data_IF_439977256439
#
_entry.id   IF_439977256439
#
_cell.length_a   1.000
_cell.length_b   1.000
_cell.length_c   1.000
_cell.angle_alpha   90.00
_cell.angle_beta   90.00
_cell.angle_gamma   90.00
#
_symmetry.space_group_name_H-M   'P 1'
#
loop_
_entity.id
_entity.type
_entity.pdbx_description
1 polymer ?
#
# COMPACT_ATOMS: atom_id res chain seq x y z
N UNK A 1 -12.80 36.67 -0.89
CA UNK A 1 -13.09 35.43 -0.85
C UNK A 1 -14.41 35.78 -0.72
N UNK A 2 -15.19 34.55 -1.27
CA UNK A 2 -16.59 34.06 -0.61
C UNK A 2 -17.02 33.81 0.58
N UNK A 3 -18.08 34.12 1.13
CA UNK A 3 -18.36 34.34 2.55
C UNK A 3 -20.02 33.94 2.47
N UNK A 4 -19.79 32.51 3.37
CA UNK A 4 -21.65 32.22 3.51
C UNK A 4 -21.80 31.51 5.19
N UNK A 5 -23.14 31.17 4.70
CA UNK A 5 -23.51 30.64 6.45
C UNK A 5 -23.86 29.40 6.57
N UNK A 6 -23.58 28.82 7.71
CA UNK A 6 -24.20 27.73 8.14
C UNK A 6 -25.45 27.70 8.36
N UNK A 7 -26.57 26.67 7.60
CA UNK A 7 -28.43 27.19 7.49
C UNK A 7 -28.32 25.73 7.71
N UNK A 8 -27.61 24.57 8.10
CA UNK A 8 -28.13 23.20 8.26
C UNK A 8 -27.01 22.47 9.08
N UNK A 9 -26.59 21.46 10.23
CA UNK A 9 -26.12 20.84 10.39
C UNK A 9 -26.45 19.44 10.68
N UNK A 10 -25.93 18.32 10.15
CA UNK A 10 -26.91 16.94 10.08
C UNK A 10 -25.23 16.03 10.52
N UNK A 11 -24.81 15.67 11.68
CA UNK A 11 -23.46 15.44 11.70
C UNK A 11 -22.56 16.10 11.06
N UNK A 12 -21.42 15.18 10.51
CA UNK A 12 -20.83 15.90 9.48
C UNK A 12 -20.78 16.44 8.40
N UNK A 13 -22.03 16.28 7.74
CA UNK A 13 -23.14 16.83 6.55
C UNK A 13 -23.35 18.28 7.31
N UNK A 14 -22.56 19.63 6.21
CA UNK A 14 -23.30 21.09 7.08
C UNK A 14 -23.65 21.58 5.63
N UNK A 15 -24.75 22.07 5.27
CA UNK A 15 -25.22 23.34 4.74
C UNK A 15 -24.82 24.59 4.70
N UNK A 16 -24.23 25.45 3.29
CA UNK A 16 -23.97 26.56 3.51
C UNK A 16 -24.45 27.69 2.57
N UNK A 17 -25.31 28.45 2.76
CA UNK A 17 -26.12 29.14 2.36
C UNK A 17 -24.70 30.58 1.66
N UNK A 18 -24.68 30.73 0.36
CA UNK A 18 -24.17 31.83 0.02
C UNK A 18 -24.85 33.13 -0.45
N UNK A 19 -24.72 34.33 -0.45
CA UNK A 19 -25.40 35.52 -0.83
C UNK A 19 -26.00 35.90 -2.52
N UNK A 20 -24.68 35.01 -2.91
CA UNK A 20 -24.99 35.31 -4.50
C UNK A 20 -25.11 33.75 -5.22
N UNK A 21 -25.59 33.54 -6.62
CA UNK A 21 -25.52 32.47 -7.15
C UNK A 21 -24.50 32.14 -7.88
N UNK A 22 -22.95 32.16 -7.64
CA UNK A 22 -21.43 32.22 -7.74
C UNK A 22 -21.39 31.25 -6.80
N UNK A 23 -21.47 30.32 -6.77
CA UNK A 23 -21.22 29.28 -5.93
C UNK A 23 -19.97 28.74 -5.68
N UNK A 24 -19.54 28.17 -4.60
CA UNK A 24 -17.96 27.32 -4.96
C UNK A 24 -18.41 26.39 -5.79
N UNK A 25 -17.04 25.86 -6.39
CA UNK A 25 -17.08 24.20 -6.74
C UNK A 25 -17.43 22.81 -6.04
N UNK A 26 -17.79 22.00 -6.23
CA UNK A 26 -17.74 20.63 -6.23
C UNK A 26 -16.34 20.07 -5.95
N UNK A 27 -15.86 20.10 -4.59
CA UNK A 27 -14.70 19.68 -4.16
C UNK A 27 -13.49 20.82 -3.97
N UNK A 28 -14.55 21.92 -3.87
CA UNK A 28 -13.69 23.23 -3.07
C UNK A 28 -13.50 22.78 -1.24
N UNK A 29 -12.68 23.41 -0.87
CA UNK A 29 -12.39 23.85 0.47
C UNK A 29 -13.24 25.16 0.69
N UNK A 30 -14.11 24.63 2.00
CA UNK A 30 -14.87 25.65 3.17
C UNK A 30 -13.82 25.77 4.18
N UNK A 31 -13.31 27.34 5.10
CA UNK A 31 -13.24 27.02 6.11
C UNK A 31 -14.24 27.80 7.20
N UNK A 32 -14.65 27.52 8.74
CA UNK A 32 -15.30 27.61 9.32
C UNK A 32 -13.97 27.95 10.72
N UNK A 33 -14.13 29.00 11.61
CA UNK A 33 -13.54 29.22 12.57
C UNK A 33 -14.42 28.50 13.72
N UNK A 34 -14.06 27.43 14.47
CA UNK A 34 -14.56 27.01 15.47
C UNK A 34 -14.32 27.19 16.68
N UNK A 35 -14.39 28.49 17.37
CA UNK A 35 -13.72 28.93 18.75
C UNK A 35 -11.90 29.05 18.93
N UNK A 36 -11.66 29.71 17.67
CA UNK A 36 -9.94 29.32 16.98
C UNK A 36 -9.85 28.47 16.75
N UNK A 37 -10.50 27.96 16.12
CA UNK A 37 -9.72 26.37 15.76
C UNK A 37 -10.43 26.25 14.41
N UNK A 38 -9.15 26.37 13.33
CA UNK A 38 -9.90 26.27 11.94
C UNK A 38 -10.30 24.91 11.92
N UNK A 39 -11.57 24.97 11.19
CA UNK A 39 -12.23 23.60 10.60
C UNK A 39 -12.45 23.70 9.18
N UNK A 40 -12.37 22.63 8.34
CA UNK A 40 -12.45 22.57 7.08
C UNK A 40 -13.38 21.92 6.61
N UNK A 41 -13.92 22.16 5.71
CA UNK A 41 -14.95 21.15 5.31
C UNK A 41 -14.81 21.39 3.08
N UNK A 42 -15.65 19.86 2.92
CA UNK A 42 -15.45 19.90 1.38
C UNK A 42 -16.63 19.93 1.03
N UNK A 43 -16.92 20.91 -0.35
CA UNK A 43 -18.17 21.10 -1.13
C UNK A 43 -18.51 19.27 -2.00
N UNK A 44 -19.90 19.05 -1.52
CA UNK A 44 -19.61 17.52 -1.93
C UNK A 44 -20.97 17.84 -3.09
N UNK A 45 -22.14 18.58 -3.05
CA UNK A 45 -23.25 18.93 -3.57
C UNK A 45 -23.57 20.47 -3.77
N UNK A 46 -24.41 20.84 -5.35
CA UNK A 46 -24.88 22.14 -4.89
C UNK A 46 -26.74 21.37 -5.01
N UNK A 47 -27.47 22.19 -4.18
CA UNK A 47 -28.36 21.56 -3.57
C UNK A 47 -29.58 22.82 -3.90
N UNK A 48 -28.96 23.68 -4.46
CA UNK A 48 -30.13 24.92 -5.02
C UNK A 48 -30.57 25.91 -3.81
N UNK A 49 -30.93 26.64 -4.22
CA UNK A 49 -31.22 28.40 -3.07
C UNK A 49 -29.98 29.00 -3.11
N UNK A 50 -28.48 28.67 -3.61
CA UNK A 50 -27.58 29.16 -3.56
C UNK A 50 -26.82 28.34 -2.40
N UNK A 51 -27.15 27.47 -1.74
CA UNK A 51 -26.89 25.95 -0.39
C UNK A 51 -25.90 24.94 -1.55
N UNK A 52 -24.92 25.24 -0.35
CA UNK A 52 -23.73 23.29 -1.08
C UNK A 52 -24.06 23.25 0.39
N UNK A 53 -23.76 21.48 0.09
CA UNK A 53 -23.62 20.25 0.79
C UNK A 53 -22.35 20.08 0.71
N UNK A 54 -21.57 20.02 1.97
CA UNK A 54 -20.52 19.83 2.52
C UNK A 54 -20.11 18.59 3.51
N UNK A 55 -18.85 18.23 3.30
CA UNK A 55 -18.51 17.18 3.94
C UNK A 55 -17.65 17.67 5.25
N UNK A 56 -17.37 17.93 6.16
CA UNK A 56 -16.63 17.79 7.17
C UNK A 56 -15.31 17.18 7.24
N UNK A 57 -14.18 17.59 6.92
CA UNK A 57 -12.94 17.00 7.59
C UNK A 57 -12.48 16.75 9.16
N UNK A 58 -13.45 17.81 9.81
CA UNK A 58 -12.82 17.96 11.47
C UNK A 58 -14.23 17.06 11.97
N UNK A 59 -14.28 17.28 13.09
CA UNK A 59 -15.25 17.13 13.97
C UNK A 59 -16.42 18.16 13.65
N UNK A 60 -17.57 18.22 13.72
CA UNK A 60 -18.82 19.22 13.36
C UNK A 60 -19.08 19.86 15.23
N UNK A 61 -18.84 19.19 15.84
CA UNK A 61 -18.91 19.85 17.48
C UNK A 61 -18.32 21.18 17.80
N UNK A 62 -19.51 21.76 18.25
CA UNK A 62 -19.13 23.10 18.22
C UNK A 62 -19.97 23.95 17.50
N UNK A 63 -20.12 23.53 16.04
CA UNK A 63 -20.57 24.73 14.97
C UNK A 63 -22.25 24.53 15.23
N UNK A 64 -22.62 26.07 14.93
CA UNK A 64 -24.31 26.01 15.19
C UNK A 64 -24.76 27.14 13.79
N UNK A 65 -25.71 27.07 13.50
CA UNK A 65 -26.37 27.73 12.62
C UNK A 65 -25.70 29.24 12.22
N UNK A 66 -25.79 29.94 11.34
CA UNK A 66 -25.03 31.13 11.15
C UNK A 66 -23.64 31.94 11.34
N UNK A 67 -22.56 30.68 11.42
CA UNK A 67 -21.57 30.54 11.84
C UNK A 67 -21.31 31.05 10.63
N UNK A 68 -20.14 32.36 10.30
CA UNK A 68 -19.77 32.73 8.75
C UNK A 68 -18.78 31.61 8.07
N UNK A 69 -18.71 31.06 6.99
CA UNK A 69 -17.92 30.15 5.94
C UNK A 69 -17.46 30.81 4.93
N UNK A 70 -16.00 30.52 5.17
CA UNK A 70 -14.94 31.11 4.05
C UNK A 70 -14.72 30.29 2.98
N UNK A 71 -14.97 30.59 1.76
CA UNK A 71 -14.38 29.68 0.70
C UNK A 71 -13.26 30.37 0.21
N UNK A 72 -12.35 28.93 0.02
CA UNK A 72 -11.26 28.98 0.19
C UNK A 72 -10.32 29.28 -1.53
N UNK A 73 -11.20 28.79 -2.49
CA UNK A 73 -11.21 29.13 -3.62
C UNK A 73 -11.11 28.29 -5.09
N UNK A 74 -10.14 27.28 -3.79
CA UNK A 74 -9.55 25.72 -4.35
C UNK A 74 -10.27 24.70 -3.95
N UNK A 75 -9.80 23.74 -4.01
CA UNK A 75 -9.73 22.40 -3.34
C UNK A 75 -8.70 22.37 -2.28
N UNK A 76 -8.69 21.23 -1.55
CA UNK A 76 -7.52 21.23 0.02
C UNK A 76 -6.41 20.56 -0.92
N UNK A 77 -5.48 21.83 -0.20
CA UNK A 77 -4.09 21.84 -0.94
C UNK A 77 -3.02 21.75 -0.02
N UNK A 78 -2.26 20.53 0.27
CA UNK A 78 -1.08 20.39 1.23
C UNK A 78 0.27 20.27 0.45
N UNK A 79 1.21 20.48 1.21
CA UNK A 79 2.51 21.07 1.15
C UNK A 79 3.15 19.59 0.88
N UNK A 80 4.39 19.83 -0.20
CA UNK A 80 5.20 18.59 -0.87
C UNK A 80 5.98 19.28 -1.00
N UNK A 81 7.15 18.02 -1.45
CA UNK A 81 8.48 18.46 -1.37
C UNK A 81 9.28 17.70 -0.71
N UNK A 82 10.53 17.60 -0.39
CA UNK A 82 11.77 17.10 0.22
C UNK A 82 11.24 17.39 1.66
N UNK A 83 11.13 18.80 2.09
CA UNK A 83 10.97 18.94 3.61
C UNK A 83 9.79 17.94 4.38
N UNK A 84 8.82 17.37 3.24
CA UNK A 84 7.69 16.19 4.04
C UNK A 84 8.58 15.45 4.21
N UNK A 85 9.55 14.85 3.84
CA UNK A 85 9.93 13.85 4.40
C UNK A 85 10.64 13.97 5.78
N UNK A 86 10.16 12.55 6.53
CA UNK A 86 10.70 12.41 7.74
C UNK A 86 9.69 13.45 8.57
N UNK A 87 8.78 13.67 8.29
CA UNK A 87 7.36 14.21 8.84
C UNK A 87 6.09 13.37 9.04
N UNK A 88 5.39 14.03 9.66
CA UNK A 88 4.27 13.18 9.86
C UNK A 88 2.91 14.38 9.82
N UNK A 89 1.75 13.93 8.87
CA UNK A 89 0.50 14.72 8.70
C UNK A 89 -0.61 14.16 8.78
N UNK A 90 -1.55 15.14 9.00
CA UNK A 90 -3.12 14.77 8.62
C UNK A 90 -3.87 14.67 7.39
N UNK A 91 -4.98 14.62 7.09
CA UNK A 91 -5.52 14.63 5.66
C UNK A 91 -5.01 16.19 5.00
N UNK A 92 -5.35 17.18 6.17
CA UNK A 92 -4.64 18.40 5.72
C UNK A 92 -3.61 18.79 5.39
N UNK A 93 -2.86 18.16 5.59
CA UNK A 93 -0.74 18.18 5.07
C UNK A 93 -0.74 19.23 6.44
N UNK A 94 -1.26 19.48 7.52
CA UNK A 94 -0.60 19.97 8.87
C UNK A 94 -0.16 18.74 9.25
N UNK A 95 1.15 19.09 9.80
CA UNK A 95 1.94 18.70 10.93
C UNK A 95 1.74 18.09 12.06
N UNK A 96 1.58 16.46 12.76
CA UNK A 96 0.97 16.67 13.48
C UNK A 96 2.36 15.84 14.82
N UNK A 97 3.64 15.92 13.71
CA UNK A 97 4.37 15.07 15.08
C UNK A 97 5.43 16.47 15.60
N UNK A 98 4.64 17.64 15.96
CA UNK A 98 5.06 18.39 16.91
C UNK A 98 6.29 19.03 16.33
N UNK A 99 6.38 19.05 15.07
CA UNK A 99 7.64 19.81 14.03
C UNK A 99 6.91 21.35 13.77
N UNK A 100 8.19 21.79 13.14
CA UNK A 100 7.84 22.92 12.57
C UNK A 100 6.42 23.01 11.58
N UNK A 101 5.82 23.91 10.96
CA UNK A 101 4.75 24.22 9.97
C UNK A 101 5.14 24.40 8.87
N UNK A 102 4.67 23.74 7.84
CA UNK A 102 5.21 23.59 6.85
C UNK A 102 4.20 24.63 5.53
N UNK A 103 3.86 25.46 6.25
CA UNK A 103 2.79 26.94 5.42
C UNK A 103 3.09 27.00 4.32
N UNK A 104 4.55 27.33 4.85
CA UNK A 104 5.18 28.31 3.61
C UNK A 104 5.88 27.98 2.60
N UNK A 105 6.10 26.18 2.32
CA UNK A 105 6.22 25.40 1.26
C UNK A 105 5.17 25.33 -0.06
N UNK A 106 5.60 24.68 -1.11
CA UNK A 106 4.78 24.97 -1.93
C UNK A 106 3.57 23.58 -1.59
N UNK A 107 2.41 24.32 -2.29
CA UNK A 107 1.26 23.13 -2.00
C UNK A 107 0.56 22.56 -3.14
N UNK A 108 0.09 21.34 -3.37
CA UNK A 108 -0.60 21.32 -4.23
C UNK A 108 -1.96 20.66 -3.90
N UNK A 109 -3.03 21.12 -4.90
CA UNK A 109 -4.25 20.29 -4.82
C UNK A 109 -4.48 18.70 -4.49
N UNK A 110 -5.19 17.98 -3.87
CA UNK A 110 -5.25 16.54 -3.24
C UNK A 110 -5.87 16.24 -4.26
N UNK A 111 -7.17 17.39 -5.28
CA UNK A 111 -7.56 16.23 -6.32
C UNK A 111 -6.75 16.76 -7.92
N UNK A 112 -6.36 15.60 -8.13
CA UNK A 112 -5.69 15.90 -9.56
C UNK A 112 -6.12 14.78 -10.85
N UNK A 113 -6.05 15.41 -11.67
CA UNK A 113 -6.23 14.28 -12.68
C UNK A 113 -5.17 13.15 -12.68
N UNK A 114 -5.75 11.96 -13.44
CA UNK A 114 -4.75 11.13 -13.90
C UNK A 114 -3.67 11.36 -14.64
N UNK A 115 -2.91 10.75 -14.85
CA UNK A 115 -1.61 11.17 -16.21
C UNK A 115 -2.41 11.14 -17.47
N UNK A 116 -1.94 11.50 -18.82
CA UNK A 116 -2.73 11.55 -19.72
C UNK A 116 -2.05 10.39 -20.57
N UNK A 117 -2.97 10.00 -21.44
CA UNK A 117 -1.92 8.43 -22.45
C UNK A 117 -0.70 9.08 -23.15
N UNK A 118 -0.70 10.43 -23.33
CA UNK A 118 0.39 10.98 -23.94
C UNK A 118 1.88 11.24 -23.03
N UNK A 119 1.70 10.82 -21.26
CA UNK A 119 2.01 11.10 -20.30
C UNK A 119 2.83 9.61 -20.12
N UNK A 120 2.09 8.81 -19.94
CA UNK A 120 2.20 7.30 -19.70
C UNK A 120 3.27 6.68 -19.96
N UNK A 121 4.44 5.98 -19.28
CA UNK A 121 5.67 5.27 -20.25
C UNK A 121 4.94 3.84 -20.50
N UNK A 122 5.43 3.39 -21.50
CA UNK A 122 4.55 2.42 -22.03
C UNK A 122 5.47 0.96 -21.99
N UNK A 123 6.33 1.45 -21.55
CA UNK A 123 7.50 0.24 -21.01
C UNK A 123 6.99 -0.46 -19.45
N UNK A 124 6.78 -1.78 -19.15
CA UNK A 124 6.93 -2.30 -18.17
C UNK A 124 7.99 -2.53 -17.68
N UNK A 125 8.33 -1.89 -16.39
CA UNK A 125 9.58 -2.62 -16.03
C UNK A 125 9.55 -3.22 -14.48
N UNK A 126 10.06 -3.63 -14.45
CA UNK A 126 10.26 -4.55 -13.03
C UNK A 126 11.20 -3.62 -12.05
N UNK A 127 10.26 -3.83 -10.50
CA UNK A 127 10.42 -2.82 -9.45
C UNK A 127 11.38 -3.86 -8.38
N UNK A 128 12.70 -3.88 -8.36
CA UNK A 128 13.25 -5.10 -7.72
C UNK A 128 13.48 -4.90 -6.69
N UNK A 129 12.77 -4.99 -5.43
CA UNK A 129 12.80 -5.52 -4.37
C UNK A 129 13.71 -5.83 -3.21
N UNK A 130 14.40 -6.94 -3.86
CA UNK A 130 15.67 -7.89 -2.95
C UNK A 130 15.22 -8.12 -2.12
N UNK A 131 13.65 -9.15 -1.97
CA UNK A 131 12.90 -9.88 -1.17
C UNK A 131 12.61 -10.78 -2.23
N UNK A 132 13.46 -12.44 -1.97
CA UNK A 132 13.76 -13.47 -3.15
C UNK A 132 12.41 -13.81 -3.36
N UNK A 133 11.48 -14.00 -2.43
CA UNK A 133 9.96 -14.54 -2.77
C UNK A 133 8.99 -13.79 -3.48
N UNK A 134 9.46 -12.40 -3.62
CA UNK A 134 8.67 -11.48 -4.07
C UNK A 134 8.90 -11.20 -5.60
N UNK A 135 10.24 -11.07 -5.72
CA UNK A 135 11.02 -10.97 -7.19
C UNK A 135 11.04 -11.94 -7.97
N UNK A 136 11.23 -13.23 -7.59
CA UNK A 136 10.87 -14.51 -8.01
C UNK A 136 8.96 -14.66 -8.83
N UNK A 137 8.30 -15.15 -7.54
CA UNK A 137 7.17 -15.62 -7.51
C UNK A 137 6.22 -14.25 -7.93
N UNK A 138 6.30 -13.11 -7.46
CA UNK A 138 5.23 -12.18 -7.53
C UNK A 138 6.19 -10.91 -7.73
N UNK A 139 6.37 -10.63 -8.97
CA UNK A 139 7.44 -9.38 -9.18
C UNK A 139 6.57 -8.43 -9.21
N UNK A 140 6.76 -6.97 -8.58
CA UNK A 140 6.28 -6.05 -8.82
C UNK A 140 6.71 -5.54 -9.98
N UNK A 141 5.79 -4.10 -10.29
CA UNK A 141 6.22 -3.84 -11.91
C UNK A 141 6.15 -2.00 -11.35
N UNK A 142 7.04 -1.41 -11.55
CA UNK A 142 6.88 -0.07 -11.33
C UNK A 142 6.45 1.39 -12.31
N UNK A 143 5.01 1.46 -11.11
CA UNK A 143 3.97 2.27 -11.65
C UNK A 143 3.07 1.22 -11.57
N UNK A 144 2.92 0.01 -10.71
CA UNK A 144 2.19 -0.87 -10.94
C UNK A 144 1.15 -0.74 -9.12
N UNK A 145 0.16 -1.55 -9.28
CA UNK A 145 -0.75 -1.79 -7.89
C UNK A 145 -0.79 -2.74 -7.42
N UNK A 146 -0.11 -3.03 -5.90
CA UNK A 146 0.37 -4.32 -5.62
C UNK A 146 -1.05 -4.43 -3.86
N UNK A 147 -1.28 -5.58 -4.14
CA UNK A 147 -2.16 -5.78 -3.39
C UNK A 147 -1.15 -6.56 -2.10
N UNK A 148 -1.31 -6.73 -0.85
CA UNK A 148 -1.15 -6.76 0.38
C UNK A 148 -1.98 -7.65 1.20
N UNK A 149 -2.04 -9.11 1.30
CA UNK A 149 -3.07 -9.42 1.93
C UNK A 149 -2.61 -10.23 3.38
N UNK A 150 -3.25 -10.40 4.18
CA UNK A 150 -2.60 -10.74 5.75
C UNK A 150 -3.31 -10.28 6.93
N UNK A 151 -3.72 -11.27 7.34
CA UNK A 151 -4.34 -11.01 8.94
C UNK A 151 -3.24 -10.35 10.10
N UNK A 152 -3.71 -10.37 11.20
CA UNK A 152 -2.66 -9.28 12.41
C UNK A 152 -1.62 -10.71 12.39
N UNK A 153 -0.56 -10.16 12.95
CA UNK A 153 0.79 -10.82 13.28
C UNK A 153 1.53 -11.57 11.75
N UNK A 154 1.32 -11.25 10.52
CA UNK A 154 1.80 -11.90 9.76
C UNK A 154 3.41 -11.57 9.05
N UNK A 155 3.34 -10.03 9.92
CA UNK A 155 4.97 -9.90 9.64
C UNK A 155 4.67 -8.36 8.57
N UNK A 156 3.31 -7.65 8.68
CA UNK A 156 3.34 -6.82 7.11
C UNK A 156 3.64 -5.78 7.18
N UNK A 157 4.12 -4.91 8.80
CA UNK A 157 4.67 -3.73 9.15
C UNK A 157 6.44 -3.89 9.28
N UNK A 158 6.81 -5.31 9.04
CA UNK A 158 8.31 -6.04 9.04
C UNK A 158 8.39 -5.37 7.06
N UNK A 159 7.51 -6.41 6.36
CA UNK A 159 7.98 -6.11 5.17
C UNK A 159 7.93 -4.68 4.53
N UNK A 160 7.03 -4.06 4.98
CA UNK A 160 6.41 -2.61 4.47
C UNK A 160 7.74 -1.64 5.07
N UNK A 161 8.03 -2.20 6.09
CA UNK A 161 9.71 -1.25 6.31
C UNK A 161 10.61 -1.73 5.74
N UNK A 162 10.56 -2.78 5.10
CA UNK A 162 12.09 -3.89 4.36
C UNK A 162 11.93 -2.91 2.85
N UNK A 163 10.78 -2.76 2.20
CA UNK A 163 10.33 -2.06 1.05
C UNK A 163 10.76 -0.95 1.17
N UNK A 164 10.67 -0.13 2.09
CA UNK A 164 11.05 0.98 2.37
C UNK A 164 12.61 1.42 2.43
N UNK A 165 12.99 0.36 3.30
CA UNK A 165 14.22 0.28 3.23
C UNK A 165 15.09 -0.02 2.06
N UNK A 166 15.05 -0.44 1.66
CA UNK A 166 15.50 -1.23 0.40
C UNK A 166 15.37 -0.62 -1.05
N UNK A 167 14.27 0.63 -1.35
CA UNK A 167 14.06 1.25 -2.21
C UNK A 167 14.78 2.58 -2.03
N UNK A 168 15.38 2.65 -0.77
CA UNK A 168 15.71 4.00 -0.25
C UNK A 168 17.04 3.78 -0.50
N UNK A 169 17.72 2.31 -0.29
CA UNK A 169 19.29 2.13 0.33
C UNK A 169 19.68 2.18 -1.85
N UNK A 170 18.57 1.39 -2.07
CA UNK A 170 19.31 0.82 -3.64
C UNK A 170 19.18 1.23 -4.76
N UNK A 171 17.99 2.22 -4.66
CA UNK A 171 17.26 3.24 -6.13
C UNK A 171 17.33 4.48 -5.57
N UNK A 172 17.68 4.59 -4.35
CA UNK A 172 17.70 6.21 -3.80
C UNK A 172 16.37 6.93 -3.66
N UNK A 173 15.02 5.89 -3.88
CA UNK A 173 13.59 6.51 -4.29
C UNK A 173 12.91 7.05 -2.70
N UNK A 174 12.15 7.76 -2.62
CA UNK A 174 11.25 8.12 -1.22
C UNK A 174 9.85 7.07 -1.22
N UNK A 175 9.51 7.05 -0.11
CA UNK A 175 8.24 6.70 0.02
C UNK A 175 7.11 7.51 0.82
N UNK A 176 6.06 7.65 0.36
CA UNK A 176 4.77 7.86 1.23
C UNK A 176 4.05 7.38 1.88
N UNK A 177 3.63 6.99 3.06
CA UNK A 177 2.88 5.99 4.24
C UNK A 177 1.55 6.71 4.14
N UNK A 178 0.32 6.09 3.70
CA UNK A 178 -0.75 6.50 4.37
C UNK A 178 -1.86 5.58 5.36
N UNK A 179 -1.59 5.72 6.76
CA UNK A 179 -2.73 5.36 7.40
C UNK A 179 -4.00 5.56 7.06
N UNK A 180 -4.97 5.13 6.49
CA UNK A 180 -6.58 5.36 6.19
C UNK A 180 -7.45 3.85 7.36
N UNK A 181 -8.27 4.98 7.67
CA UNK A 181 -8.85 4.70 8.64
C UNK A 181 -8.71 3.23 9.75
N UNK A 182 -7.42 3.27 10.25
CA UNK A 182 -6.37 2.30 10.99
C UNK A 182 -6.39 2.82 12.68
N UNK A 183 -6.17 1.87 13.34
CA UNK A 183 -5.88 2.45 14.57
C UNK A 183 -4.72 3.41 14.55
N UNK A 184 -4.74 4.49 15.51
CA UNK A 184 -3.93 4.97 15.96
C UNK A 184 -2.81 4.68 16.63
N UNK A 185 -2.65 3.63 17.75
CA UNK A 185 -1.73 3.39 17.84
C UNK A 185 -1.03 2.37 16.89
N UNK A 186 -1.49 1.40 16.49
CA UNK A 186 -0.65 1.28 14.95
C UNK A 186 -0.16 1.98 14.42
N UNK A 187 -0.16 3.32 13.94
CA UNK A 187 0.44 4.49 13.06
C UNK A 187 1.28 5.04 14.19
N UNK A 188 1.59 5.34 15.59
CA UNK A 188 2.10 5.62 16.13
C UNK A 188 3.25 4.75 16.50
N UNK A 189 3.06 3.28 16.64
CA UNK A 189 3.95 2.22 16.77
C UNK A 189 4.75 2.34 15.03
N UNK A 190 4.52 2.36 14.37
CA UNK A 190 5.08 2.28 12.73
C UNK A 190 5.75 3.56 12.44
N UNK A 191 5.93 4.82 13.30
CA UNK A 191 6.37 5.82 13.12
C UNK A 191 7.80 5.72 14.33
N UNK A 192 7.36 5.17 15.43
CA UNK A 192 8.50 4.91 16.13
C UNK A 192 9.59 4.46 15.58
N UNK A 193 9.00 2.70 15.13
CA UNK A 193 9.84 1.88 14.70
C UNK A 193 10.39 2.55 13.24
N UNK A 194 10.22 2.97 12.46
CA UNK A 194 10.82 3.52 11.29
C UNK A 194 11.74 4.87 11.72
N UNK A 195 11.34 5.39 12.92
CA UNK A 195 12.71 6.16 13.27
C UNK A 195 13.67 5.33 14.10
N UNK A 196 13.54 4.03 14.68
CA UNK A 196 14.67 3.31 15.26
C UNK A 196 15.26 3.00 13.96
N UNK A 197 14.55 2.31 12.72
CA UNK A 197 15.38 1.67 11.53
C UNK A 197 15.91 2.46 11.07
N UNK A 198 15.57 4.01 10.90
CA UNK A 198 16.07 4.97 9.91
C UNK A 198 16.06 5.16 9.15
N UNK A 199 14.58 4.33 8.60
CA UNK A 199 14.42 5.10 7.19
C UNK A 199 12.90 5.85 7.33
N UNK A 200 12.79 6.74 8.28
CA UNK A 200 12.12 7.97 8.20
C UNK A 200 12.38 8.74 7.29
N UNK A 201 13.87 9.04 7.65
CA UNK A 201 14.21 10.41 6.73
C UNK A 201 14.22 10.47 5.31
N UNK A 202 13.47 9.16 4.57
CA UNK A 202 13.18 8.90 3.49
C UNK A 202 11.46 8.67 2.86
N UNK A 203 10.96 8.87 4.13
CA UNK A 203 9.47 8.28 4.55
C UNK A 203 8.77 9.88 5.14
N UNK A 204 7.54 10.54 4.08
CA UNK A 204 6.84 11.51 4.48
C UNK A 204 5.19 9.83 4.83
N UNK A 205 4.99 10.58 6.38
CA UNK A 205 3.83 9.92 6.92
C UNK A 205 2.63 10.78 7.24
N UNK A 206 1.30 10.36 6.58
CA UNK A 206 -0.07 11.00 6.46
C UNK A 206 -0.99 10.08 7.24
N UNK A 207 -1.55 10.56 8.15
CA UNK A 207 -2.59 9.94 8.72
C UNK A 207 -3.97 10.21 8.62
N UNK A 208 -5.02 9.40 8.77
CA UNK A 208 -6.51 9.56 8.69
C UNK A 208 -7.27 8.63 9.14
N UNK A 209 -6.58 8.43 10.84
CA UNK A 209 -7.19 7.15 11.08
C UNK A 209 -8.35 6.94 11.34
N UNK A 210 -9.27 5.69 12.77
CA UNK A 210 -10.21 5.73 12.72
C UNK A 210 -11.15 6.14 13.93
N UNK A 211 -10.06 7.55 14.25
CA UNK A 211 -11.27 8.74 15.02
C UNK A 211 -11.38 9.90 14.60
N UNK A 212 -10.78 9.54 13.13
CA UNK A 212 -11.12 11.26 12.21
C UNK A 212 -12.73 10.79 11.33
N UNK A 213 -13.10 11.68 11.16
CA UNK A 213 -14.56 12.08 10.55
C UNK A 213 -14.34 11.13 9.45
N UNK A 214 -15.70 10.53 8.38
CA UNK A 214 -15.27 9.94 7.07
C UNK A 214 -14.78 10.59 6.11
N UNK A 215 -15.11 11.71 6.27
CA UNK A 215 -14.67 12.65 5.07
C UNK A 215 -13.04 13.40 5.50
N UNK A 216 -12.50 13.07 6.43
CA UNK A 216 -11.01 12.85 6.56
C UNK A 216 -10.26 11.65 5.79
N UNK A 217 -11.28 10.40 6.69
CA UNK A 217 -10.91 9.28 5.84
C UNK A 217 -10.55 8.72 4.53
N UNK A 218 -11.66 9.81 3.60
CA UNK A 218 -12.24 9.56 2.41
C UNK A 218 -10.86 9.84 1.70
N UNK A 219 -10.51 11.31 2.23
CA UNK A 219 -9.49 12.02 1.51
C UNK A 219 -7.94 11.61 1.73
N UNK A 220 -7.85 11.14 3.21
CA UNK A 220 -6.31 10.55 3.37
C UNK A 220 -5.46 10.42 2.15
N UNK A 221 -6.36 9.24 1.63
CA UNK A 221 -5.08 8.72 0.63
C UNK A 221 -5.14 9.64 -0.52
N UNK A 222 -5.93 10.61 -0.98
CA UNK A 222 -5.95 11.27 -1.88
C UNK A 222 -4.65 11.92 -1.56
N UNK A 223 -4.11 12.70 0.14
CA UNK A 223 -3.22 13.51 0.55
C UNK A 223 -1.61 12.87 0.29
N UNK A 224 -1.54 11.49 0.51
CA UNK A 224 -0.39 11.46 0.49
C UNK A 224 -0.23 10.47 -0.90
N UNK A 225 -1.09 10.58 -2.26
CA UNK A 225 -0.96 10.18 -3.07
C UNK A 225 -0.58 11.71 -4.05
N UNK A 226 -0.76 12.75 -3.81
CA UNK A 226 -0.60 14.37 -4.36
C UNK A 226 1.01 14.36 -3.87
N UNK A 227 1.40 13.79 -2.47
CA UNK A 227 2.91 13.91 -2.12
C UNK A 227 3.84 13.23 -2.93
N UNK A 228 3.04 12.26 -3.24
CA UNK A 228 4.13 11.03 -3.96
C UNK A 228 4.41 11.43 -5.61
N UNK A 229 3.17 11.77 -6.01
CA UNK A 229 2.72 12.54 -7.24
C UNK A 229 4.30 13.81 -7.61
N UNK A 230 4.19 14.44 -6.41
CA UNK A 230 4.87 15.48 -6.76
C UNK A 230 6.93 15.36 -7.20
N UNK A 231 7.37 14.26 -6.04
CA UNK A 231 8.28 13.48 -6.64
C UNK A 231 8.57 12.08 -8.09
N UNK A 232 7.18 11.91 -8.24
CA UNK A 232 7.68 11.72 -9.55
C UNK A 232 7.64 12.70 -10.98
N UNK A 233 6.98 13.75 -10.36
CA UNK A 233 6.33 14.62 -11.77
C UNK A 233 7.73 15.48 -11.66
N UNK A 234 7.74 16.15 -10.48
CA UNK A 234 8.73 17.20 -10.73
C UNK A 234 10.27 17.08 -10.44
N UNK A 235 10.71 15.83 -9.31
CA UNK A 235 12.11 14.99 -9.14
C UNK A 235 12.21 14.19 -9.94
N UNK A 236 11.57 13.79 -10.91
CA UNK A 236 11.58 12.56 -11.49
C UNK A 236 12.00 11.04 -10.92
N UNK A 237 11.26 10.70 -9.71
CA UNK A 237 11.47 9.70 -8.67
C UNK A 237 10.94 8.65 -8.89
N UNK A 238 11.35 7.40 -8.66
CA UNK A 238 10.49 5.98 -8.20
C UNK A 238 9.96 6.21 -6.95
N UNK A 239 8.71 6.26 -6.87
CA UNK A 239 8.45 6.74 -5.71
C UNK A 239 7.43 5.05 -4.83
N UNK A 240 7.38 4.39 -3.65
CA UNK A 240 6.81 3.61 -3.45
C UNK A 240 5.64 4.69 -2.14
N UNK A 241 4.25 4.20 -2.71
CA UNK A 241 2.97 4.72 -2.02
C UNK A 241 2.27 3.62 -1.10
N UNK A 242 2.31 3.61 -0.08
CA UNK A 242 1.75 2.50 0.68
C UNK A 242 0.09 3.15 1.26
N UNK A 243 -0.96 2.25 1.53
CA UNK A 243 -2.16 2.22 1.25
C UNK A 243 -2.85 1.62 2.13
N UNK A 244 -2.91 1.53 3.75
CA UNK A 244 -3.24 0.86 4.81
C UNK A 244 -4.66 1.23 5.33
N UNK A 245 -5.36 1.23 5.10
CA UNK A 245 -6.34 0.06 5.05
C UNK A 245 -7.16 0.64 3.23
N UNK A 246 -6.79 0.13 2.00
CA UNK A 246 -8.03 0.40 0.80
C UNK A 246 -9.29 0.05 1.11
N UNK A 247 -9.33 -0.86 2.11
CA UNK A 247 -11.09 -1.22 2.28
C UNK A 247 -11.30 0.15 3.04
N UNK A 248 -11.00 1.29 4.14
CA UNK A 248 -11.62 1.88 4.42
C UNK A 248 -11.39 3.16 3.90
N UNK A 249 -10.87 3.55 3.06
CA UNK A 249 -10.92 4.59 2.02
C UNK A 249 -12.64 4.17 1.15
N UNK A 250 -12.57 2.79 0.73
CA UNK A 250 -13.96 2.85 0.35
C UNK A 250 -15.28 2.73 1.46
N UNK A 251 -15.15 2.42 2.50
CA UNK A 251 -15.89 2.23 3.41
C UNK A 251 -16.36 3.75 4.13
N UNK A 252 -15.34 4.30 4.26
CA UNK A 252 -15.58 6.11 4.45
C UNK A 252 -16.34 6.81 3.24
N UNK A 253 -16.00 6.31 2.08
CA UNK A 253 -17.03 6.51 0.83
C UNK A 253 -18.28 6.32 0.73
N UNK A 254 -19.03 5.12 1.62
CA UNK A 254 -19.93 5.06 1.72
C UNK A 254 -20.62 5.35 3.12
N UNK A 255 -19.81 5.59 3.78
CA UNK A 255 -20.43 6.58 4.97
C UNK A 255 -20.94 7.91 4.93
N UNK A 256 -20.38 8.52 3.33
CA UNK A 256 -20.28 9.85 2.92
C UNK A 256 -21.42 10.04 2.32
N UNK A 257 -21.95 8.51 1.37
CA UNK A 257 -22.87 8.34 0.36
C UNK A 257 -23.90 8.62 1.36
N UNK A 258 -23.94 7.77 2.19
CA UNK A 258 -24.85 7.74 3.09
C UNK A 258 -25.66 8.98 3.74
N UNK A 259 -24.90 9.36 4.33
CA UNK A 259 -24.73 10.50 4.55
C UNK A 259 -25.67 11.60 4.38
N UNK A 260 -24.63 11.65 2.59
CA UNK A 260 -25.39 12.77 1.43
C UNK A 260 -26.81 12.03 0.78
N UNK A 261 -27.31 11.69 1.67
CA UNK A 261 -28.61 10.66 1.38
C UNK A 261 -28.86 10.25 -0.06
N UNK A 262 -27.44 9.44 -0.52
CA UNK A 262 -27.54 9.00 -1.84
C UNK A 262 -28.26 7.14 -1.47
N UNK A 263 -28.80 7.00 -2.58
CA UNK A 263 -29.51 5.67 -2.99
C UNK A 263 -28.51 4.31 -2.79
N UNK A 264 -28.14 3.37 -1.21
CA UNK A 264 -27.11 2.19 -1.72
C UNK A 264 -27.31 1.44 -2.74
N UNK A 265 -25.96 1.19 -3.32
CA UNK A 265 -25.96 -0.11 -4.35
C UNK A 265 -26.05 -1.49 -3.83
N UNK A 266 -25.62 -2.53 -4.06
CA UNK A 266 -25.52 -3.40 -3.90
C UNK A 266 -24.43 -3.62 -2.21
N UNK A 267 -24.70 -4.48 -1.44
CA UNK A 267 -24.53 -5.08 0.30
C UNK A 267 -24.59 -3.29 0.78
N UNK A 268 -24.92 -2.51 0.35
CA UNK A 268 -25.36 -1.06 1.46
C UNK A 268 -24.15 -0.12 0.41
N UNK A 269 -23.42 -0.20 -0.45
CA UNK A 269 -22.28 0.37 -0.94
C UNK A 269 -22.57 1.90 -1.81
N UNK A 270 -21.95 2.75 -2.15
CA UNK A 270 -22.21 3.61 -3.03
C UNK A 270 -22.63 3.48 -4.31
N UNK A 271 -23.48 4.20 -5.00
CA UNK A 271 -23.29 4.03 -6.20
C UNK A 271 -22.13 4.14 -7.06
N UNK A 272 -21.28 5.27 -6.48
CA UNK A 272 -20.09 5.65 -7.25
C UNK A 272 -18.85 4.85 -7.05
N UNK A 273 -19.15 3.71 -6.52
CA UNK A 273 -17.61 3.01 -5.77
C UNK A 273 -16.60 2.71 -6.59
N UNK A 274 -17.37 2.24 -8.03
CA UNK A 274 -16.06 2.13 -8.71
C UNK A 274 -15.12 3.47 -9.27
N UNK A 275 -16.12 4.74 -9.66
CA UNK A 275 -15.87 5.63 -10.05
C UNK A 275 -14.49 6.60 -8.94
N UNK A 276 -14.98 6.26 -7.68
CA UNK A 276 -14.06 6.92 -6.38
C UNK A 276 -12.61 5.72 -5.96
N UNK A 277 -12.91 5.09 -6.61
CA UNK A 277 -11.57 3.84 -6.77
C UNK A 277 -11.09 3.84 -8.20
N UNK A 278 -11.75 4.24 -9.53
CA UNK A 278 -10.99 4.02 -10.04
C UNK A 278 -9.59 5.89 -10.79
N UNK A 279 -10.73 6.65 -9.91
CA UNK A 279 -10.25 7.94 -9.65
C UNK A 279 -9.08 8.03 -9.15
N UNK A 280 -8.96 7.57 -7.74
CA UNK A 280 -8.25 6.96 -7.06
C UNK A 280 -6.72 6.12 -7.65
N UNK A 281 -7.05 5.04 -8.34
CA UNK A 281 -6.04 3.96 -8.88
C UNK A 281 -5.65 4.75 -10.45
N UNK A 282 -6.19 5.34 -11.01
CA UNK A 282 -5.24 5.76 -12.65
C UNK A 282 -4.34 6.96 -12.06
N UNK A 283 -4.75 7.88 -11.08
CA UNK A 283 -2.88 8.40 -10.51
C UNK A 283 -1.85 7.53 -10.56
N UNK A 284 -2.33 6.57 -9.86
CA UNK A 284 -0.64 5.37 -9.96
C UNK A 284 -0.09 5.04 -10.87
N UNK A 285 0.47 5.90 -11.62
CA UNK A 285 0.63 5.21 -12.68
C UNK A 285 2.73 5.57 -12.94
N UNK A 286 2.88 4.60 -13.70
CA UNK A 286 4.37 5.49 -14.78
C UNK A 286 4.14 6.15 -15.46
N UNK A 287 4.92 7.01 -15.49
CA UNK A 287 5.40 8.19 -16.58
C UNK A 287 6.55 8.55 -16.83
N UNK A 288 6.86 9.11 -17.85
CA UNK A 288 7.90 9.43 -18.70
C UNK A 288 8.98 10.46 -17.63
N UNK A 289 8.54 10.80 -16.87
CA UNK A 289 9.21 11.39 -15.73
C UNK A 289 9.74 10.61 -14.25
N UNK A 290 8.91 9.58 -14.09
CA UNK A 290 9.03 8.80 -12.79
C UNK A 290 7.80 7.87 -12.67
N UNK A 291 7.72 7.47 -11.71
CA UNK A 291 6.49 6.18 -11.18
C UNK A 291 6.21 6.56 -9.72
N UNK A 292 4.99 5.71 -9.83
CA UNK A 292 4.23 5.64 -8.46
C UNK A 292 3.94 4.33 -8.44
N UNK A 293 4.83 4.10 -7.68
CA UNK A 293 3.97 1.86 -7.17
C UNK A 293 3.69 1.92 -6.20
N UNK A 294 2.58 1.58 -6.02
CA UNK A 294 1.51 1.33 -4.55
C UNK A 294 1.42 -0.12 -4.57
N UNK A 295 1.37 -0.06 -2.86
CA UNK A 295 1.51 -1.25 -2.27
C UNK A 295 0.21 -0.99 -1.22
N UNK A 296 -1.07 -1.63 -1.30
CA UNK A 296 -2.13 -1.46 -0.79
C UNK A 296 -2.72 -2.50 0.36
N UNK A 297 -2.70 -2.96 1.42
CA UNK A 297 -2.73 -3.40 2.13
C UNK A 297 -5.02 -3.43 1.96
N UNK A 298 -5.23 -5.03 1.91
CA UNK A 298 -6.54 -4.77 1.27
C UNK A 298 -7.23 -5.90 2.00
N UNK A 299 -8.49 -5.37 3.33
CA UNK A 299 -8.95 -6.06 3.80
C UNK A 299 -10.46 -6.88 3.07
N UNK A 300 -10.44 -8.25 3.29
CA UNK A 300 -11.77 -8.58 3.03
C UNK A 300 -12.73 -8.92 3.75
N UNK A 301 -13.69 -8.43 3.83
CA UNK A 301 -14.82 -9.03 4.93
C UNK A 301 -15.35 -10.37 4.59
N UNK A 302 -15.16 -10.47 5.46
CA UNK A 302 -15.36 -12.15 6.19
C UNK A 302 -15.12 -13.34 5.16
N UNK A 303 -13.90 -12.93 4.68
CA UNK A 303 -13.04 -13.64 3.88
C UNK A 303 -13.81 -13.58 2.62
N UNK A 304 -14.96 -12.87 1.91
CA UNK A 304 -15.56 -12.89 0.49
C UNK A 304 -14.87 -11.92 -0.47
N UNK A 305 -14.16 -12.84 -1.12
CA UNK A 305 -13.60 -11.88 -2.48
C UNK A 305 -14.99 -11.36 -3.32
N UNK A 306 -15.92 -11.72 -3.18
CA UNK A 306 -16.94 -11.35 -3.94
C UNK A 306 -17.75 -10.10 -3.72
N UNK A 307 -17.43 -10.09 -2.38
CA UNK A 307 -17.91 -8.22 -1.86
C UNK A 307 -17.27 -7.01 -2.84
N UNK A 308 -17.99 -6.48 -3.08
CA UNK A 308 -18.16 -5.19 -3.86
C UNK A 308 -16.96 -4.22 -3.65
N UNK A 309 -16.25 -4.05 -2.62
CA UNK A 309 -15.05 -3.29 -2.25
C UNK A 309 -13.59 -4.22 -2.74
N UNK A 310 -13.69 -5.53 -2.11
CA UNK A 310 -12.29 -6.24 -2.37
C UNK A 310 -12.27 -6.23 -4.54
N UNK A 311 -13.64 -6.43 -4.88
CA UNK A 311 -13.89 -7.07 -6.13
C UNK A 311 -13.33 -6.12 -7.03
N UNK A 312 -14.15 -4.77 -6.59
CA UNK A 312 -13.44 -3.10 -7.73
C UNK A 312 -12.17 -3.61 -7.13
N UNK A 313 -11.32 -3.20 -6.15
CA UNK A 313 -10.53 -2.92 -6.28
C UNK A 313 -9.22 -3.90 -6.39
N UNK A 314 -9.63 -5.16 -6.65
CA UNK A 314 -9.02 -6.29 -7.48
C UNK A 314 -8.63 -6.11 -9.09
N UNK A 315 -9.36 -5.80 -9.63
CA UNK A 315 -9.72 -5.34 -11.21
C UNK A 315 -8.07 -4.20 -11.03
N UNK A 316 -8.08 -3.74 -10.30
CA UNK A 316 -6.92 -2.40 -10.79
C UNK A 316 -5.44 -2.77 -10.31
N UNK A 317 -5.53 -3.86 -9.38
CA UNK A 317 -4.12 -4.94 -8.97
C UNK A 317 -3.27 -5.37 -9.96
N UNK A 318 -2.15 -5.47 -10.08
CA UNK A 318 -1.25 -5.78 -11.20
C UNK A 318 -0.49 -7.36 -10.43
N UNK A 319 -0.36 -6.90 -8.94
CA UNK A 319 0.61 -8.46 -8.57
C UNK A 319 -0.18 -8.10 -7.04
N UNK A 320 -0.35 -9.18 -6.37
CA UNK A 320 -0.76 -9.62 -4.97
C UNK A 320 0.17 -10.22 -4.20
N UNK A 321 0.41 -9.87 -3.05
CA UNK A 321 1.77 -10.76 -2.15
C UNK A 321 0.63 -11.23 -0.89
N UNK A 322 0.60 -12.25 -0.72
CA UNK A 322 -0.35 -12.74 0.53
C UNK A 322 0.68 -13.04 1.65
N UNK A 323 0.73 -12.79 2.55
CA UNK A 323 0.95 -13.27 3.81
C UNK A 323 0.25 -14.00 4.91
N UNK A 324 0.92 -15.34 4.95
CA UNK A 324 0.30 -16.58 5.32
C UNK A 324 0.82 -16.98 7.01
N UNK A 325 -0.73 -17.05 7.73
CA UNK A 325 -0.17 -17.35 9.24
C UNK A 325 0.69 -18.99 9.60
N UNK A 326 0.23 -20.26 7.99
CA UNK A 326 1.06 -21.42 7.95
C UNK A 326 2.56 -21.05 8.01
N UNK A 327 2.77 -19.89 7.16
CA UNK A 327 4.54 -19.83 6.95
C UNK A 327 4.51 -19.48 7.99
N UNK A 328 4.32 -18.33 8.67
CA UNK A 328 4.50 -17.93 9.82
C UNK A 328 5.18 -19.12 10.99
N UNK A 329 3.87 -20.09 11.11
CA UNK A 329 4.01 -21.60 12.13
C UNK A 329 4.81 -21.98 11.42
N UNK A 330 5.44 -22.05 10.81
CA UNK A 330 6.65 -22.70 10.00
C UNK A 330 8.18 -21.90 10.44
N UNK A 331 8.12 -20.99 10.65
CA UNK A 331 9.27 -19.98 11.51
C UNK A 331 9.84 -19.39 10.02
N UNK A 332 9.14 -19.43 8.49
CA UNK A 332 9.58 -19.19 7.58
C UNK A 332 9.30 -17.14 7.66
N UNK A 333 10.11 -16.41 7.35
CA UNK A 333 9.94 -14.89 7.23
C UNK A 333 11.19 -14.49 5.99
N UNK A 334 9.66 -13.68 5.03
CA UNK A 334 8.69 -13.13 5.41
C UNK A 334 7.91 -14.47 5.03
N UNK A 335 6.77 -13.75 5.27
CA UNK A 335 5.59 -14.97 5.63
C UNK A 335 4.73 -14.85 4.18
N UNK A 336 5.44 -14.87 2.98
CA UNK A 336 4.57 -14.46 1.85
C UNK A 336 4.23 -15.78 1.72
N UNK A 337 2.90 -16.62 0.90
CA UNK A 337 2.25 -17.23 0.27
C UNK A 337 3.19 -17.32 -1.26
N UNK A 338 4.14 -18.65 -1.41
CA UNK A 338 4.65 -18.74 -2.57
C UNK A 338 3.58 -18.73 -3.86
N UNK A 339 2.21 -19.84 -3.36
CA UNK A 339 1.45 -20.51 -4.12
C UNK A 339 0.37 -19.61 -4.64
N UNK A 340 0.03 -18.68 -3.23
CA UNK A 340 -1.51 -17.66 -3.09
C UNK A 340 -0.83 -16.13 -4.24
N UNK A 341 0.45 -16.04 -3.76
CA UNK A 341 0.84 -14.65 -4.31
C UNK A 341 0.92 -14.99 -5.89
N UNK A 342 1.08 -13.71 -6.71
CA UNK A 342 1.19 -13.86 -7.79
C UNK A 342 1.21 -12.26 -8.78
N UNK A 343 1.77 -12.43 -9.82
CA UNK A 343 1.63 -11.28 -10.80
C UNK A 343 1.89 -11.29 -12.37
N UNK A 344 0.73 -10.12 -12.58
CA UNK A 344 0.41 -9.87 -14.01
C UNK A 344 1.87 -9.71 -14.96
N UNK A 345 2.92 -9.50 -14.36
CA UNK A 345 3.99 -9.74 -15.09
C UNK A 345 4.97 -10.71 -15.05
N UNK A 346 4.72 -11.56 -14.53
CA UNK A 346 5.64 -12.66 -14.57
C UNK A 346 4.90 -13.58 -16.07
N UNK A 347 5.73 -13.04 -16.72
CA UNK A 347 6.01 -13.56 -18.32
C UNK A 347 7.26 -13.70 -19.09
N UNK A 348 7.25 -14.37 -19.52
CA UNK A 348 8.53 -14.85 -20.89
C UNK A 348 8.87 -13.47 -21.60
N UNK A 349 8.22 -12.71 -21.45
CA UNK A 349 8.48 -11.61 -22.53
C UNK A 349 8.79 -10.32 -21.63
N UNK A 350 8.36 -10.24 -20.18
CA UNK A 350 8.40 -9.15 -19.49
C UNK A 350 9.82 -9.48 -18.54
N UNK A 351 9.87 -10.71 -18.06
CA UNK A 351 11.31 -11.01 -16.81
C UNK A 351 12.21 -12.15 -17.65
N UNK A 352 11.57 -12.29 -18.81
CA UNK A 352 13.06 -13.59 -19.16
C UNK A 352 12.49 -14.41 -19.41
N UNK A 353 13.13 -15.26 -20.30
CA UNK A 353 12.80 -16.98 -19.95
C UNK A 353 13.20 -17.35 -18.69
N UNK A 354 14.42 -17.62 -18.52
CA UNK A 354 15.19 -17.99 -17.39
C UNK A 354 14.13 -17.95 -15.72
N UNK A 355 14.20 -16.48 -15.90
CA UNK A 355 13.60 -16.25 -14.59
C UNK A 355 12.22 -16.92 -14.73
N UNK A 356 11.33 -16.86 -15.84
CA UNK A 356 9.81 -17.03 -15.81
C UNK A 356 10.05 -18.68 -15.69
N UNK A 357 10.62 -19.84 -16.22
CA UNK A 357 11.23 -20.89 -15.84
C UNK A 357 10.99 -21.43 -14.89
N UNK A 358 12.50 -20.60 -14.04
CA UNK A 358 12.10 -20.67 -12.70
C UNK A 358 11.07 -20.86 -11.84
N UNK A 359 10.75 -20.19 -12.39
CA UNK A 359 9.51 -19.42 -11.24
C UNK A 359 8.58 -20.47 -11.41
N UNK A 360 7.78 -20.87 -12.82
CA UNK A 360 7.59 -21.72 -12.56
C UNK A 360 7.65 -23.44 -12.32
N UNK A 361 8.64 -23.85 -12.73
CA UNK A 361 9.26 -25.16 -12.07
C UNK A 361 9.05 -25.09 -10.41
N UNK A 362 9.08 -23.99 -9.55
CA UNK A 362 9.60 -23.61 -8.29
C UNK A 362 7.66 -23.84 -7.96
N UNK A 363 6.98 -22.95 -8.74
CA UNK A 363 5.62 -23.53 -7.89
C UNK A 363 4.84 -25.07 -8.14
N UNK A 364 5.40 -25.32 -9.33
CA UNK A 364 5.17 -27.00 -9.82
C UNK A 364 5.54 -27.74 -8.45
N UNK A 365 6.95 -27.26 -8.42
CA UNK A 365 7.60 -28.32 -7.34
C UNK A 365 6.85 -28.01 -6.01
N UNK A 366 6.49 -26.80 -5.50
CA UNK A 366 6.23 -26.43 -4.10
C UNK A 366 4.02 -26.69 -4.43
N UNK A 367 3.61 -27.16 -5.77
CA UNK A 367 2.41 -27.60 -5.81
C UNK A 367 2.59 -29.10 -5.24
N UNK A 368 3.37 -29.26 -5.97
CA UNK A 368 3.37 -31.23 -6.04
C UNK A 368 3.51 -31.72 -4.62
N UNK A 369 4.92 -30.66 -3.44
CA UNK A 369 4.71 -31.06 -2.71
C UNK A 369 3.56 -30.77 -1.35
N UNK A 370 2.51 -30.02 -1.64
CA UNK A 370 1.18 -29.54 -0.99
C UNK A 370 0.58 -30.95 -1.10
N UNK A 371 1.12 -31.28 -2.31
CA UNK A 371 -0.10 -32.59 -2.65
C UNK A 371 0.39 -33.91 -2.01
N UNK A 372 1.17 -34.04 -2.05
CA UNK A 372 1.84 -35.10 -1.14
C UNK A 372 1.82 -35.26 0.49
N UNK A 373 1.56 -33.83 0.92
CA UNK A 373 1.60 -33.65 2.13
C UNK A 373 0.83 -34.80 2.84
N UNK A 374 -0.37 -34.93 1.92
CA UNK A 374 -1.50 -35.72 3.19
C UNK A 374 -0.68 -37.01 2.63
N UNK A 375 -0.33 -37.54 2.43
CA UNK A 375 0.12 -39.04 1.97
C UNK A 375 1.12 -39.39 2.50
N UNK A 376 2.07 -38.21 2.67
CA UNK A 376 3.17 -38.63 3.74
C UNK A 376 2.84 -38.26 5.13
N UNK A 377 1.88 -37.82 5.75
CA UNK A 377 0.57 -37.45 7.15
C UNK A 377 0.76 -39.08 7.67
N UNK A 378 -0.11 -39.63 6.37
CA UNK A 378 -0.89 -41.22 6.55
C UNK A 378 0.11 -41.97 6.43
N UNK A 379 1.30 -41.93 5.64
CA UNK A 379 1.28 -43.27 5.26
C UNK A 379 3.32 -43.24 5.51
N UNK A 380 3.43 -42.04 5.57
CA UNK A 380 5.43 -41.89 5.55
C UNK A 380 6.09 -41.44 4.47
N UNK A 381 7.31 -41.33 4.44
CA UNK A 381 8.02 -40.64 3.46
C UNK A 381 8.44 -41.68 2.50
N UNK A 382 8.26 -43.23 3.26
CA UNK A 382 8.65 -44.47 3.03
C UNK A 382 7.99 -44.89 1.53
N UNK A 383 6.60 -44.64 1.71
CA UNK A 383 5.74 -44.96 0.13
C UNK A 383 5.86 -44.35 -0.43
N UNK A 384 6.66 -43.12 -0.36
CA UNK A 384 7.06 -42.45 -2.09
C UNK A 384 7.85 -43.31 -2.90
N UNK A 385 7.82 -42.84 -3.99
CA UNK A 385 8.41 -42.87 -4.82
C UNK A 385 9.47 -42.31 -4.87
N UNK A 386 10.79 -42.91 -5.46
CA UNK A 386 12.13 -42.14 -5.02
C UNK A 386 11.92 -40.20 -6.41
N UNK A 387 11.03 -40.63 -7.26
CA UNK A 387 10.81 -38.94 -8.27
C UNK A 387 10.15 -38.60 -7.30
N UNK A 388 8.93 -38.62 -6.15
CA UNK A 388 8.44 -38.32 -4.94
C UNK A 388 9.37 -37.87 -3.83
N UNK A 389 10.37 -38.28 -3.38
CA UNK A 389 11.09 -38.39 -2.62
C UNK A 389 12.08 -37.03 -3.29
N UNK A 390 12.68 -37.01 -3.92
CA UNK A 390 13.67 -36.11 -4.55
C UNK A 390 12.93 -34.65 -4.56
N UNK A 391 11.65 -35.05 -5.15
CA UNK A 391 10.62 -33.31 -5.18
C UNK A 391 10.37 -32.63 -4.05
N UNK A 392 9.67 -33.85 -2.73
CA UNK A 392 9.32 -33.18 -1.38
C UNK A 392 10.95 -32.92 -0.99
N UNK A 393 12.63 -33.27 -0.85
CA UNK A 393 13.35 -32.76 -0.92
C UNK A 393 13.75 -31.41 -1.06
N UNK A 394 13.68 -30.94 -2.48
CA UNK A 394 14.07 -30.12 -3.20
C UNK A 394 12.80 -28.98 -3.09
N UNK A 395 11.76 -29.44 -2.58
CA UNK A 395 10.59 -28.18 -2.18
C UNK A 395 10.90 -27.98 -0.27
N UNK A 396 11.26 -28.67 0.60
CA UNK A 396 11.70 -28.10 1.18
C UNK A 396 12.99 -26.82 1.48
N UNK A 397 13.92 -27.64 0.64
CA UNK A 397 15.15 -26.61 0.59
C UNK A 397 14.35 -24.98 -0.16
N UNK A 398 13.90 -25.63 -0.99
CA UNK A 398 13.31 -24.18 -1.72
C UNK A 398 12.19 -23.45 -0.69
N UNK A 399 11.51 -24.11 0.25
CA UNK A 399 10.50 -23.01 1.44
C UNK A 399 11.76 -22.59 2.60
N UNK A 400 12.41 -23.18 2.48
CA UNK A 400 13.69 -22.61 3.69
C UNK A 400 14.62 -21.44 2.85
N UNK A 401 14.57 -21.82 1.65
CA UNK A 401 14.92 -20.86 0.98
C UNK A 401 14.18 -19.42 0.21
N UNK A 402 13.41 -19.44 0.73
CA UNK A 402 12.37 -18.57 0.39
C UNK A 402 12.53 -17.52 1.91
N UNK A 403 13.23 -18.20 2.81
CA UNK A 403 13.20 -17.21 3.71
C UNK A 403 14.58 -16.65 3.92
N UNK A 404 14.63 -15.02 4.37
CA UNK A 404 15.45 -13.87 4.05
C UNK A 404 15.71 -13.17 5.38
N UNK A 405 16.94 -12.56 6.09
CA UNK A 405 17.05 -11.81 6.79
C UNK A 405 16.73 -10.24 6.61
N UNK A 406 16.31 -9.50 7.54
CA UNK A 406 15.80 -8.13 6.88
C UNK A 406 16.55 -7.47 7.67
N UNK A 407 16.76 -6.06 6.75
CA UNK A 407 17.79 -5.22 7.52
C UNK A 407 17.03 -4.33 8.64
N UNK A 408 15.95 -4.00 8.65
CA UNK A 408 14.82 -3.70 9.94
C UNK A 408 14.43 -4.66 11.09
N UNK A 409 14.84 -5.69 10.53
CA UNK A 409 14.72 -7.27 11.69
C UNK A 409 16.10 -6.99 12.59
N UNK A 410 17.42 -6.71 12.15
CA UNK A 410 18.54 -6.81 12.61
C UNK A 410 18.91 -6.94 14.29
N UNK A 411 17.78 -5.87 15.06
CA UNK A 411 18.20 -5.60 16.10
C UNK A 411 16.65 -6.45 17.01
N UNK A 412 16.15 -7.26 16.48
CA UNK A 412 15.28 -8.22 16.94
C UNK A 412 15.85 -9.61 16.73
N UNK A 413 16.73 -9.98 15.73
CA UNK A 413 17.36 -11.28 15.24
C UNK A 413 18.38 -11.29 15.78
N UNK A 414 19.16 -10.88 15.98
CA UNK A 414 20.82 -10.59 15.59
C UNK A 414 21.24 -10.88 14.39
N UNK A 415 20.69 -11.28 13.59
CA UNK A 415 21.18 -11.45 11.99
C UNK A 415 21.23 -10.56 10.77
N UNK A 416 22.33 -9.94 10.28
CA UNK A 416 22.10 -9.15 9.63
C UNK A 416 21.29 -9.32 8.32
N UNK A 417 20.91 -8.30 7.60
CA UNK A 417 20.03 -8.23 7.05
C UNK A 417 20.77 -8.53 5.29
N UNK A 418 19.88 -9.08 4.72
CA UNK A 418 20.37 -9.46 3.02
C UNK A 418 19.24 -8.80 2.08
N UNK A 419 19.93 -7.96 1.22
CA UNK A 419 19.37 -7.41 -0.11
C UNK A 419 19.72 -8.50 -1.01
N UNK A 420 19.03 -9.20 -1.83
CA UNK A 420 19.33 -10.43 -2.72
C UNK A 420 18.90 -9.59 -4.24
N UNK A 421 19.95 -9.42 -5.05
CA UNK A 421 19.60 -9.19 -6.33
C UNK A 421 18.77 -9.95 -7.13
N UNK A 422 18.09 -9.66 -7.84
CA UNK A 422 17.07 -10.37 -8.80
C UNK A 422 17.77 -11.55 -9.23
N UNK A 423 19.04 -11.38 -10.28
CA UNK A 423 20.25 -11.79 -10.37
C UNK A 423 19.84 -13.55 -9.85
N UNK A 424 21.00 -12.99 -8.53
CA UNK A 424 21.03 -14.17 -7.38
C UNK A 424 19.81 -15.12 -6.93
N UNK A 425 18.52 -14.37 -6.74
CA UNK A 425 17.93 -15.45 -6.79
C UNK A 425 17.32 -15.81 -7.38
N UNK A 426 17.52 -15.96 -8.77
CA UNK A 426 16.62 -16.68 -9.93
C UNK A 426 17.55 -17.42 -10.14
N UNK A 427 19.40 -17.52 -10.15
CA UNK A 427 20.29 -18.44 -10.12
C UNK A 427 20.29 -19.25 -9.22
N UNK A 428 19.89 -19.17 -7.73
CA UNK A 428 19.98 -19.89 -6.33
C UNK A 428 18.74 -20.97 -6.88
N UNK A 429 17.68 -20.27 -7.02
CA UNK A 429 16.48 -21.30 -7.20
C UNK A 429 16.68 -22.39 -8.53
N UNK A 430 17.32 -21.73 -9.84
CA UNK A 430 17.73 -22.46 -10.27
C UNK A 430 18.38 -23.91 -10.33
N UNK A 431 19.72 -23.68 -9.47
CA UNK A 431 20.88 -24.10 -8.63
C UNK A 431 19.51 -25.40 -7.50
N UNK A 432 19.18 -25.00 -6.98
CA UNK A 432 17.92 -25.66 -5.97
C UNK A 432 17.15 -27.24 -6.96
N UNK A 433 16.73 -25.89 -8.05
CA UNK A 433 15.46 -27.39 -9.20
C UNK A 433 16.21 -28.28 -9.88
N UNK A 434 17.09 -27.63 -10.67
CA UNK A 434 18.49 -28.22 -11.12
C UNK A 434 18.69 -29.81 -10.86
N UNK A 435 18.72 -29.61 -9.17
CA UNK A 435 19.80 -30.73 -8.14
C UNK A 435 20.51 -30.85 -8.10
N UNK A 436 21.44 -29.29 -8.61
CA UNK A 436 23.20 -29.17 -7.84
C UNK A 436 23.05 -29.12 -6.53
N UNK A 437 22.37 -28.97 -5.95
CA UNK A 437 22.32 -28.21 -4.06
C UNK A 437 21.64 -29.66 -3.51
N UNK A 438 21.56 -30.89 -4.11
CA UNK A 438 20.52 -32.24 -3.45
C UNK A 438 21.68 -32.93 -2.22
N UNK A 439 22.84 -32.37 -2.41
CA UNK A 439 23.84 -32.75 -1.80
C UNK A 439 24.12 -32.12 -0.22
N UNK A 440 23.46 -30.61 -0.41
CA UNK A 440 23.46 -29.92 0.90
C UNK A 440 22.14 -29.81 1.96
N UNK A 441 22.76 -29.95 2.94
CA UNK A 441 21.20 -30.38 3.91
C UNK A 441 20.73 -29.30 3.89
N UNK A 442 19.74 -29.14 4.80
CA UNK A 442 17.86 -28.63 4.49
C UNK A 442 18.32 -26.83 5.29
N UNK A 443 19.17 -27.04 6.35
CA UNK A 443 19.69 -26.18 7.18
C UNK A 443 20.17 -25.33 6.89
N UNK A 444 20.96 -25.58 5.99
CA UNK A 444 21.97 -24.55 5.22
C UNK A 444 20.84 -23.44 4.64
N UNK A 445 20.16 -23.61 4.03
CA UNK A 445 19.16 -22.86 3.30
C UNK A 445 18.03 -22.07 3.88
N UNK A 446 18.26 -21.72 5.27
CA UNK A 446 17.22 -21.12 6.31
C UNK A 446 18.08 -19.77 6.55
N UNK A 447 17.30 -18.62 6.31
CA UNK A 447 17.76 -17.30 6.40
C UNK A 447 19.08 -17.15 5.85
N UNK A 448 19.10 -17.48 5.19
CA UNK A 448 20.36 -16.90 4.02
C UNK A 448 20.16 -15.62 2.98
N UNK A 449 20.81 -14.78 2.39
CA UNK A 449 20.82 -14.17 1.40
C UNK A 449 20.47 -14.76 -0.48
N UNK A 450 21.90 -15.17 -0.64
CA UNK A 450 22.25 -15.39 -1.85
C UNK A 450 22.37 -17.48 -1.72
N UNK A 451 22.32 -17.95 -2.53
CA UNK A 451 23.24 -19.64 -2.79
C UNK A 451 24.50 -19.88 -2.42
N UNK A 452 25.18 -18.63 -2.67
CA UNK A 452 26.82 -18.86 -2.01
C UNK A 452 26.98 -19.08 -0.80
N UNK A 453 25.74 -18.25 0.08
CA UNK A 453 25.81 -18.52 1.76
C UNK A 453 25.63 -20.00 1.74
N UNK A 454 24.44 -20.59 1.24
CA UNK A 454 23.97 -22.03 1.24
C UNK A 454 25.49 -22.85 1.21
N UNK A 455 26.49 -22.54 0.08
CA UNK A 455 27.46 -23.19 0.14
C UNK A 455 28.49 -23.14 0.88
N UNK A 456 28.59 -21.62 1.58
CA UNK A 456 29.39 -21.68 2.67
C UNK A 456 29.30 -22.50 3.64
N UNK A 457 27.81 -22.39 4.41
CA UNK A 457 26.82 -23.61 5.65
C UNK A 457 26.83 -24.93 5.27
N UNK A 458 26.86 -25.08 4.15
CA UNK A 458 26.83 -26.74 4.03
C UNK A 458 28.21 -27.14 4.24
N UNK A 459 29.57 -26.90 4.11
CA UNK A 459 30.54 -26.55 4.20
C UNK A 459 31.32 -27.02 5.14
N UNK A 460 30.77 -26.26 5.82
CA UNK A 460 30.59 -26.48 7.69
C UNK A 460 30.13 -27.51 8.80
#
# INVERSE_FOLDING_TARGET
>A
MKKGKIVQISGPVIDVEFEDSDLPYIKDALEVDNDGKRCVMEVAQHIGNNTVRCIMLASSEGLHKDMEVVATGSGIKVPVGEKTLGRLFNVLGDTIDKGESLTDEQHWCIHRDAPGFEEQSPAVEVLETGIKVIDLLAPYAKGGKIGLFGGAGVGKTVLIQELIQNVATEHGGYSIFTGVGERSREGNDLWSEMKESGVLNKTALVFGQMNEPPGARMRVAETGLTMAEYFRDEEHQDVLLFIDNIFRFVQAGSEVSALLGRMPSAVGYQPTLANEVGELQERIASTKNGSVTSVQAVYVPADDLTDPAPATTFAHLDATTVLSRKIVEQGIYPAVDPLESNSRILEEDIVGKEHYETARRVQEILQKYTELQDIIAILGMEELSEEDKITVYRARKIQRFLSQPFHVAETFTGVPGKYVPLKETVRGFKMIIDGEMDDYPEQAFFNVGTIDEVIEKGRK
#
